data_IF_164133001436
#
_entry.id   IF_164133001436
#
_cell.length_a   1.000
_cell.length_b   1.000
_cell.length_c   1.000
_cell.angle_alpha   90.00
_cell.angle_beta   90.00
_cell.angle_gamma   90.00
#
_symmetry.space_group_name_H-M   'P 1'
#
loop_
_entity.id
_entity.type
_entity.pdbx_description
1 polymer ?
#
# COMPACT_ATOMS: atom_id res chain seq x y z
N UNK A 1 52.99 -10.31 18.01
CA UNK A 1 52.09 -9.95 18.39
C UNK A 1 52.24 -8.44 19.05
N UNK A 2 52.22 -7.35 18.65
CA UNK A 2 52.59 -6.04 18.66
C UNK A 2 50.83 -5.63 19.43
N UNK A 3 50.86 -5.27 20.87
CA UNK A 3 49.81 -4.46 21.47
C UNK A 3 49.57 -3.18 20.99
N UNK A 4 48.62 -2.67 20.47
CA UNK A 4 48.83 -1.34 19.68
C UNK A 4 49.00 -0.10 21.57
N UNK A 5 49.60 0.67 21.46
CA UNK A 5 49.31 1.28 22.78
C UNK A 5 47.99 1.84 23.39
N UNK A 6 47.14 1.76 24.16
CA UNK A 6 46.14 2.15 24.18
C UNK A 6 46.39 3.89 24.23
N UNK A 7 45.57 4.72 23.62
CA UNK A 7 45.42 6.17 23.75
C UNK A 7 45.18 6.32 25.04
N UNK A 8 45.51 6.22 25.93
CA UNK A 8 45.04 7.39 27.36
C UNK A 8 44.42 8.95 26.98
N UNK A 9 43.68 8.83 27.30
CA UNK A 9 42.84 10.09 27.02
C UNK A 9 43.48 11.21 27.98
N UNK A 10 44.19 12.64 27.82
CA UNK A 10 44.60 13.61 28.17
C UNK A 10 43.97 13.14 29.66
N UNK A 11 44.78 13.88 30.65
CA UNK A 11 44.38 13.96 32.06
C UNK A 11 43.29 15.20 32.09
N UNK A 12 42.70 15.15 32.72
CA UNK A 12 41.12 16.30 32.96
C UNK A 12 42.03 17.83 33.09
N UNK A 13 41.69 18.90 33.34
CA UNK A 13 41.95 19.84 33.30
C UNK A 13 41.95 20.37 34.94
N UNK A 14 42.50 20.72 35.65
CA UNK A 14 42.48 21.26 37.46
C UNK A 14 41.19 21.74 37.40
N UNK A 15 40.31 23.09 36.68
CA UNK A 15 39.11 23.02 36.79
C UNK A 15 38.01 21.34 36.29
N UNK A 16 38.35 20.38 35.68
CA UNK A 16 37.66 19.47 35.26
C UNK A 16 38.00 18.41 36.55
N UNK A 17 38.58 18.61 37.01
CA UNK A 17 39.18 17.38 38.47
C UNK A 17 38.12 17.72 39.36
N UNK A 18 38.12 18.84 39.72
CA UNK A 18 37.13 19.28 40.99
C UNK A 18 35.62 19.15 40.90
N UNK A 19 34.89 18.91 39.48
CA UNK A 19 33.43 18.47 39.06
C UNK A 19 33.39 17.37 39.01
N UNK A 20 34.71 16.33 39.59
CA UNK A 20 34.45 15.00 39.52
C UNK A 20 33.47 14.64 40.37
N UNK A 21 32.24 13.41 40.18
CA UNK A 21 31.61 12.90 41.78
C UNK A 21 32.90 12.17 42.36
N UNK A 22 32.83 12.33 43.73
CA UNK A 22 33.86 11.39 44.70
C UNK A 22 32.94 10.26 45.13
N UNK A 23 33.25 9.24 45.18
CA UNK A 23 32.31 7.78 45.62
C UNK A 23 32.52 6.58 44.71
N UNK A 24 32.30 6.75 43.55
CA UNK A 24 32.19 5.41 42.81
C UNK A 24 32.72 5.47 41.10
N UNK A 25 33.28 4.64 40.93
CA UNK A 25 33.71 4.54 39.37
C UNK A 25 33.31 3.06 38.75
N UNK A 26 32.89 3.06 37.71
CA UNK A 26 31.90 2.37 37.46
C UNK A 26 33.16 1.61 35.83
N UNK A 27 33.80 0.67 36.29
CA UNK A 27 34.84 0.08 34.85
C UNK A 27 35.77 1.31 34.48
N UNK A 28 36.32 2.45 34.92
CA UNK A 28 37.39 3.41 34.85
C UNK A 28 36.55 4.76 34.25
N UNK A 29 35.26 4.52 34.08
CA UNK A 29 34.19 5.48 33.89
C UNK A 29 34.10 6.63 35.01
N UNK A 30 33.67 7.74 35.07
CA UNK A 30 33.31 8.81 36.76
C UNK A 30 32.70 9.80 35.66
N UNK A 31 31.73 10.07 36.75
CA UNK A 31 30.74 10.81 35.90
C UNK A 31 31.37 12.08 36.84
N UNK A 32 30.52 13.26 35.99
CA UNK A 32 31.15 14.68 36.34
C UNK A 32 29.42 15.60 36.97
N UNK A 33 29.76 15.75 37.49
CA UNK A 33 28.51 16.80 38.38
C UNK A 33 28.81 18.44 37.65
N UNK A 34 28.50 18.53 35.92
CA UNK A 34 28.10 19.27 35.51
C UNK A 34 26.76 20.16 35.67
N UNK A 35 26.54 21.75 35.78
CA UNK A 35 25.12 21.94 35.12
C UNK A 35 24.45 21.46 34.14
N UNK A 36 23.19 21.39 33.95
CA UNK A 36 22.47 21.17 32.61
C UNK A 36 22.74 22.55 31.41
N UNK A 37 23.05 21.80 30.54
CA UNK A 37 23.65 22.95 29.38
C UNK A 37 21.99 23.96 29.38
N UNK A 38 22.37 25.56 29.50
CA UNK A 38 21.64 26.32 29.63
C UNK A 38 19.98 26.11 28.41
N UNK A 39 20.83 25.85 27.12
CA UNK A 39 19.97 25.77 25.72
C UNK A 39 19.07 24.78 25.86
N UNK A 40 19.48 23.47 26.57
CA UNK A 40 18.62 22.11 26.50
C UNK A 40 17.97 22.31 28.01
N UNK A 41 17.88 23.12 29.00
CA UNK A 41 17.07 23.98 29.80
C UNK A 41 16.09 24.29 29.35
N UNK A 42 16.36 25.53 28.34
CA UNK A 42 15.43 25.96 27.46
C UNK A 42 14.23 25.68 26.36
N UNK A 43 15.40 24.36 26.06
CA UNK A 43 14.20 23.74 24.95
C UNK A 43 13.22 22.86 25.98
N UNK A 44 13.87 22.28 27.32
CA UNK A 44 12.92 21.51 28.62
C UNK A 44 11.83 22.64 28.07
N UNK A 45 12.13 23.67 28.80
CA UNK A 45 10.37 24.53 29.70
C UNK A 45 9.76 25.25 28.17
N UNK A 46 10.44 24.90 26.89
CA UNK A 46 10.09 25.67 25.57
C UNK A 46 8.70 24.40 25.57
N UNK A 47 8.93 23.23 25.93
CA UNK A 47 7.92 22.15 25.20
C UNK A 47 7.10 22.14 26.69
N UNK A 48 7.24 22.57 28.16
CA UNK A 48 6.56 22.24 28.81
C UNK A 48 5.21 23.47 28.89
N UNK A 49 5.76 24.99 28.19
CA UNK A 49 4.94 25.77 27.98
C UNK A 49 3.91 25.75 26.96
N UNK A 50 4.63 25.00 25.57
CA UNK A 50 3.97 24.64 24.35
C UNK A 50 2.84 23.93 25.27
N UNK A 51 3.06 22.68 25.47
CA UNK A 51 1.88 21.63 26.10
C UNK A 51 0.64 22.22 26.59
N UNK A 52 0.27 22.73 27.75
CA UNK A 52 -0.85 23.96 28.12
C UNK A 52 -1.18 25.16 27.19
N UNK A 53 0.05 25.28 26.36
CA UNK A 53 -1.13 26.62 25.05
C UNK A 53 -1.53 25.64 24.36
N UNK A 54 -0.69 24.66 24.16
CA UNK A 54 -1.56 24.07 22.61
C UNK A 54 -2.92 22.59 23.16
N UNK A 55 -2.71 22.36 24.38
CA UNK A 55 -3.80 22.07 25.17
C UNK A 55 -4.88 22.83 25.21
N UNK A 56 -4.97 24.30 25.73
CA UNK A 56 -5.60 25.62 25.47
C UNK A 56 -6.71 25.58 24.41
N UNK A 57 -5.50 25.90 23.09
CA UNK A 57 -5.99 26.17 21.78
C UNK A 57 -6.62 25.02 21.32
N UNK A 58 -6.28 24.05 21.38
CA UNK A 58 -7.37 22.94 20.85
C UNK A 58 -8.64 23.00 21.57
N UNK A 59 -8.46 23.24 22.61
CA UNK A 59 -9.91 22.93 23.40
C UNK A 59 -11.19 24.75 23.11
N UNK A 60 -10.16 25.93 23.53
CA UNK A 60 -10.63 27.12 22.98
C UNK A 60 -11.65 27.27 21.69
N UNK A 61 -10.50 26.57 20.85
CA UNK A 61 -10.45 26.67 19.23
C UNK A 61 -9.82 28.13 18.73
N UNK A 62 -8.52 28.34 19.63
CA UNK A 62 -7.71 29.14 19.53
C UNK A 62 -6.38 28.47 18.22
N UNK A 63 -6.41 26.77 18.12
CA UNK A 63 -6.11 26.95 17.16
C UNK A 63 -7.05 25.21 16.89
N UNK A 64 -7.09 25.73 15.28
CA UNK A 64 -7.32 25.05 14.29
C UNK A 64 -7.40 23.08 14.27
N UNK A 65 -8.47 22.57 14.13
CA UNK A 65 -8.61 21.37 14.77
C UNK A 65 -8.75 20.56 13.29
N UNK A 66 -7.97 19.15 13.38
CA UNK A 66 -7.76 18.48 12.03
C UNK A 66 -9.62 18.35 11.56
N UNK A 67 -10.10 18.31 12.05
CA UNK A 67 -11.46 18.23 11.59
C UNK A 67 -12.39 19.05 10.53
N UNK A 68 -11.78 19.87 10.32
CA UNK A 68 -11.85 21.16 9.41
C UNK A 68 -11.38 21.46 8.74
N UNK A 69 -9.61 20.59 8.28
CA UNK A 69 -9.03 19.95 7.38
C UNK A 69 -9.89 19.36 7.09
N UNK A 70 -9.97 18.02 7.56
CA UNK A 70 -10.65 16.43 7.02
C UNK A 70 -11.82 16.70 5.99
N UNK A 71 -12.81 17.44 6.48
CA UNK A 71 -13.89 18.26 6.23
C UNK A 71 -13.76 19.03 4.85
N UNK A 72 -12.68 19.60 4.85
CA UNK A 72 -12.80 20.33 3.16
C UNK A 72 -12.18 19.07 2.21
N UNK A 73 -10.95 18.32 2.84
CA UNK A 73 -10.55 17.26 2.44
C UNK A 73 -11.44 16.45 1.87
N UNK A 74 -12.45 15.96 2.39
CA UNK A 74 -13.31 15.23 1.83
C UNK A 74 -14.57 15.73 1.24
N UNK A 75 -14.95 16.83 1.17
CA UNK A 75 -15.77 17.82 0.27
C UNK A 75 -15.10 17.65 -1.11
N UNK A 76 -13.81 18.24 -1.16
CA UNK A 76 -12.88 17.85 -2.90
C UNK A 76 -13.13 16.67 -2.86
N UNK A 77 -13.01 15.63 -2.23
CA UNK A 77 -12.91 14.65 -2.44
C UNK A 77 -13.95 13.90 -3.41
N UNK A 78 -15.58 14.75 -2.16
CA UNK A 78 -16.60 14.16 -2.88
C UNK A 78 -17.39 14.86 -4.55
N UNK A 79 -16.51 16.33 -3.98
CA UNK A 79 -17.03 16.97 -5.29
C UNK A 79 -16.20 16.54 -6.66
N UNK A 80 -14.73 16.11 -6.43
CA UNK A 80 -14.33 15.68 -7.46
C UNK A 80 -14.90 14.17 -7.96
N UNK A 81 -15.14 13.16 -7.00
CA UNK A 81 -15.92 11.95 -7.46
C UNK A 81 -16.94 12.53 -8.46
N UNK A 82 -17.65 13.58 -7.58
CA UNK A 82 -19.01 13.94 -8.23
C UNK A 82 -19.13 14.36 -9.79
N UNK A 83 -17.76 15.06 -10.05
CA UNK A 83 -17.73 15.63 -11.33
C UNK A 83 -17.31 14.93 -12.34
N UNK A 84 -16.31 13.39 -11.52
CA UNK A 84 -15.93 12.18 -12.65
C UNK A 84 -17.17 11.60 -12.92
N UNK A 85 -18.48 11.14 -11.84
CA UNK A 85 -19.52 10.44 -12.16
C UNK A 85 -20.51 10.95 -13.05
N UNK A 86 -20.17 12.32 -13.07
CA UNK A 86 -21.31 13.38 -14.33
C UNK A 86 -20.24 13.14 -15.46
N UNK A 87 -19.44 13.13 -15.68
CA UNK A 87 -18.35 13.83 -16.58
C UNK A 87 -18.33 12.07 -17.37
N UNK A 88 -18.42 10.98 -16.41
CA UNK A 88 -18.18 9.48 -17.17
C UNK A 88 -19.78 9.04 -16.73
N UNK A 89 -20.31 8.66 -17.54
CA UNK A 89 -21.51 7.73 -17.31
C UNK A 89 -21.45 6.39 -16.67
N UNK A 90 -22.52 5.92 -15.92
CA UNK A 90 -22.32 4.68 -15.26
C UNK A 90 -21.98 3.88 -16.07
N UNK A 91 -20.72 3.12 -16.25
CA UNK A 91 -20.55 1.52 -17.03
C UNK A 91 -21.22 0.88 -16.72
N UNK A 92 -22.07 -0.06 -17.56
CA UNK A 92 -22.98 -1.03 -17.79
C UNK A 92 -21.62 -2.11 -18.13
N UNK A 93 -21.14 -3.27 -17.33
CA UNK A 93 -20.65 -4.16 -17.36
C UNK A 93 -21.58 -5.41 -17.83
N UNK A 94 -22.57 -5.33 -19.21
CA UNK A 94 -23.08 -6.05 -19.44
C UNK A 94 -22.48 -7.06 -20.73
N UNK A 95 -22.54 -8.47 -21.00
CA UNK A 95 -21.90 -9.54 -22.02
C UNK A 95 -21.70 -8.28 -23.52
N UNK A 96 -22.36 -7.45 -23.97
CA UNK A 96 -22.16 -7.17 -25.06
C UNK A 96 -21.07 -6.28 -25.05
N UNK A 97 -21.20 -4.97 -23.67
CA UNK A 97 -20.08 -4.20 -24.05
C UNK A 97 -18.70 -4.74 -23.59
N UNK A 98 -18.45 -5.74 -22.28
CA UNK A 98 -17.59 -6.91 -22.30
C UNK A 98 -17.09 -7.60 -23.47
N UNK A 99 -17.65 -8.05 -24.00
CA UNK A 99 -17.08 -8.40 -25.65
C UNK A 99 -16.35 -7.61 -26.41
N UNK A 100 -17.55 -6.22 -26.52
CA UNK A 100 -16.62 -5.28 -27.20
C UNK A 100 -14.99 -4.64 -26.65
N UNK A 101 -14.96 -4.87 -25.31
CA UNK A 101 -13.56 -4.61 -24.72
C UNK A 101 -12.85 -5.63 -24.71
N UNK A 102 -12.96 -7.00 -25.38
CA UNK A 102 -12.25 -7.92 -24.93
C UNK A 102 -11.44 -8.13 -26.55
N UNK A 103 -12.50 -7.68 -27.21
CA UNK A 103 -12.35 -7.69 -28.97
C UNK A 103 -11.57 -6.10 -29.40
N UNK A 104 -11.21 -5.47 -28.26
CA UNK A 104 -10.62 -4.01 -28.17
C UNK A 104 -9.24 -3.94 -27.58
N UNK A 105 -7.97 -3.95 -28.90
CA UNK A 105 -6.56 -3.97 -28.75
C UNK A 105 -5.83 -3.62 -27.31
N UNK A 106 -6.56 -1.69 -27.84
CA UNK A 106 -6.32 -0.44 -26.54
C UNK A 106 -7.23 -1.19 -25.03
N UNK A 107 -8.03 -1.88 -25.17
CA UNK A 107 -8.82 -2.03 -23.80
C UNK A 107 -7.81 -3.64 -22.98
N UNK A 108 -7.00 -4.46 -23.90
CA UNK A 108 -6.49 -5.48 -23.40
C UNK A 108 -5.17 -5.24 -23.18
N UNK A 109 -4.46 -3.90 -23.81
CA UNK A 109 -2.93 -3.38 -23.08
C UNK A 109 -3.54 -2.61 -21.85
N UNK A 110 -4.73 -1.67 -22.06
CA UNK A 110 -4.91 -0.97 -20.13
C UNK A 110 -5.33 -1.98 -19.57
N UNK A 111 -5.75 -3.30 -19.31
CA UNK A 111 -6.23 -4.66 -18.74
C UNK A 111 -4.85 -5.05 -18.32
N UNK A 112 -3.84 -5.37 -19.22
CA UNK A 112 -2.46 -5.45 -19.17
C UNK A 112 -1.80 -5.14 -17.70
N UNK A 113 -1.54 -3.84 -18.47
CA UNK A 113 -1.15 -2.86 -17.20
C UNK A 113 -1.92 -3.27 -15.82
N UNK A 114 -3.11 -2.76 -15.28
CA UNK A 114 -3.69 -3.05 -14.23
C UNK A 114 -3.08 -4.30 -14.00
N UNK A 115 -3.34 -5.44 -14.50
CA UNK A 115 -3.12 -7.09 -14.17
C UNK A 115 -1.23 -7.11 -13.57
N UNK A 116 -0.63 -6.71 -14.58
CA UNK A 116 1.01 -6.62 -13.77
C UNK A 116 1.05 -6.24 -12.32
N UNK A 117 0.07 -4.84 -11.97
CA UNK A 117 0.47 -4.43 -10.61
C UNK A 117 -0.34 -4.98 -9.39
N UNK A 118 -1.49 -5.67 -9.53
CA UNK A 118 -1.97 -6.67 -8.47
C UNK A 118 -2.69 -8.12 -8.69
N UNK A 119 -2.56 -8.61 -9.80
CA UNK A 119 -2.79 -9.65 -10.35
C UNK A 119 -2.11 -10.99 -10.26
N UNK A 120 -0.86 -10.34 -11.13
CA UNK A 120 0.41 -10.94 -11.24
C UNK A 120 1.05 -11.59 -9.83
N UNK A 121 1.27 -11.02 -9.17
CA UNK A 121 1.48 -11.72 -7.33
C UNK A 121 0.72 -12.85 -7.21
N UNK A 122 -0.20 -12.99 -7.83
CA UNK A 122 -0.88 -14.78 -7.31
C UNK A 122 -1.20 -15.55 -8.71
N UNK A 123 -1.02 -14.92 -9.80
CA UNK A 123 -1.58 -15.97 -10.90
C UNK A 123 -0.68 -15.55 -11.92
N UNK A 124 0.98 -15.57 -11.17
CA UNK A 124 1.74 -15.11 -12.64
C UNK A 124 1.81 -14.22 -13.10
N UNK A 125 2.90 -13.72 -14.13
CA UNK A 125 2.98 -12.68 -15.04
C UNK A 125 2.59 -12.89 -16.57
N UNK A 126 2.19 -14.70 -16.34
CA UNK A 126 1.45 -14.67 -17.85
C UNK A 126 0.42 -15.60 -18.02
N UNK A 127 -0.37 -15.15 -16.27
CA UNK A 127 -1.33 -15.99 -16.36
C UNK A 127 -1.33 -17.61 -15.64
N UNK A 128 -0.17 -17.90 -15.79
CA UNK A 128 0.36 -19.23 -15.70
C UNK A 128 -0.21 -19.95 -14.39
N UNK A 129 -0.70 -19.19 -12.91
CA UNK A 129 -1.03 -19.15 -12.01
C UNK A 129 -0.13 -20.01 -10.78
N UNK A 130 0.54 -19.33 -9.98
CA UNK A 130 0.83 -19.52 -8.82
C UNK A 130 0.50 -19.97 -7.68
N UNK A 131 -0.22 -19.08 -6.54
CA UNK A 131 -0.89 -19.22 -5.73
C UNK A 131 -2.57 -19.26 -5.85
N UNK A 132 -2.64 -18.41 -7.21
CA UNK A 132 -4.23 -18.38 -7.64
C UNK A 132 -4.28 -19.64 -8.76
N UNK A 133 -5.65 -19.41 -9.61
CA UNK A 133 -5.41 -20.97 -10.62
C UNK A 133 -4.43 -20.55 -11.60
N UNK A 134 -4.32 -21.08 -12.59
CA UNK A 134 -3.86 -20.98 -14.12
C UNK A 134 -5.12 -20.17 -14.67
N UNK A 135 -5.07 -19.04 -15.16
CA UNK A 135 -5.70 -18.29 -16.08
C UNK A 135 -5.60 -18.85 -17.63
N UNK A 136 -4.84 -19.23 -18.19
CA UNK A 136 -4.74 -19.72 -19.47
C UNK A 136 -5.01 -20.86 -20.18
N UNK A 137 -5.70 -21.78 -19.44
CA UNK A 137 -6.75 -23.05 -20.13
C UNK A 137 -7.99 -23.03 -19.96
N UNK A 138 -8.66 -24.16 -20.07
CA UNK A 138 -10.13 -24.06 -20.28
C UNK A 138 -10.57 -24.34 -19.23
N UNK A 139 -10.24 -23.83 -18.09
CA UNK A 139 -10.71 -24.78 -16.89
C UNK A 139 -11.13 -23.44 -15.85
N UNK A 140 -12.23 -23.70 -15.51
CA UNK A 140 -12.93 -22.53 -14.55
C UNK A 140 -13.68 -22.63 -13.21
N UNK A 141 -12.79 -22.50 -12.12
CA UNK A 141 -13.43 -22.90 -10.70
C UNK A 141 -15.08 -21.66 -10.40
N UNK A 142 -14.85 -20.89 -11.00
CA UNK A 142 -16.00 -19.68 -10.94
C UNK A 142 -16.70 -19.21 -11.99
N UNK A 143 -17.13 -19.96 -12.80
CA UNK A 143 -17.51 -19.78 -14.81
C UNK A 143 -15.84 -18.92 -15.53
N UNK A 144 -16.49 -19.13 -16.62
CA UNK A 144 -15.30 -18.86 -17.50
C UNK A 144 -15.66 -17.95 -18.52
N UNK A 145 -17.15 -17.28 -18.32
CA UNK A 145 -17.67 -16.29 -19.40
C UNK A 145 -16.77 -14.67 -18.90
N UNK A 146 -17.18 -14.10 -19.69
CA UNK A 146 -16.88 -12.83 -19.34
C UNK A 146 -17.18 -12.13 -17.99
N UNK A 147 -18.36 -12.05 -18.24
CA UNK A 147 -19.28 -11.96 -17.01
C UNK A 147 -18.89 -13.06 -15.89
N UNK A 148 -18.86 -13.87 -15.74
CA UNK A 148 -18.26 -14.52 -14.94
C UNK A 148 -16.91 -13.89 -14.11
N UNK A 149 -15.89 -13.96 -15.17
CA UNK A 149 -14.88 -13.25 -15.14
C UNK A 149 -14.85 -11.77 -14.03
N UNK A 150 -15.90 -10.80 -14.77
CA UNK A 150 -15.98 -9.56 -14.33
C UNK A 150 -16.51 -9.65 -13.33
N UNK A 151 -17.29 -10.43 -12.31
CA UNK A 151 -17.94 -11.04 -11.39
C UNK A 151 -16.63 -11.12 -10.53
N UNK A 152 -16.08 -11.88 -10.50
CA UNK A 152 -15.31 -12.84 -9.78
C UNK A 152 -13.69 -11.52 -9.30
N UNK A 153 -13.77 -10.77 -10.37
CA UNK A 153 -12.69 -9.83 -10.60
C UNK A 153 -13.20 -8.89 -9.55
N UNK A 154 -14.29 -8.30 -9.53
CA UNK A 154 -15.12 -7.28 -8.74
C UNK A 154 -15.51 -7.38 -7.27
N UNK A 155 -15.84 -8.79 -7.29
CA UNK A 155 -16.62 -8.99 -6.20
C UNK A 155 -15.53 -9.91 -5.08
N UNK A 156 -14.37 -10.53 -6.00
CA UNK A 156 -13.26 -11.42 -5.45
C UNK A 156 -13.70 -12.42 -5.02
N UNK A 157 -12.97 -13.87 -4.16
CA UNK A 157 -13.41 -14.98 -3.66
C UNK A 157 -12.51 -14.36 -2.19
N UNK A 158 -13.41 -14.08 -1.33
CA UNK A 158 -12.14 -13.72 -0.02
C UNK A 158 -11.73 -14.69 0.64
N UNK A 159 -12.88 -15.65 0.43
CA UNK A 159 -12.48 -17.22 1.37
C UNK A 159 -11.47 -18.34 0.62
N UNK A 160 -10.75 -17.36 -0.50
CA UNK A 160 -9.66 -18.58 -0.94
C UNK A 160 -8.17 -17.17 -0.98
N UNK A 161 -8.57 -16.52 -0.26
CA UNK A 161 -7.70 -15.40 -0.45
C UNK A 161 -7.93 -14.21 -1.45
N UNK A 162 -8.67 -13.83 -2.67
CA UNK A 162 -8.81 -13.07 -3.71
C UNK A 162 -9.64 -12.15 -2.89
N UNK A 163 -9.08 -10.95 -2.86
CA UNK A 163 -9.84 -9.49 -2.65
C UNK A 163 -10.81 -8.95 -3.64
N UNK A 164 -12.00 -8.19 -3.26
CA UNK A 164 -12.69 -7.70 -4.38
C UNK A 164 -12.13 -6.29 -4.56
N UNK A 165 -11.42 -6.11 -5.92
CA UNK A 165 -11.44 -5.60 -6.62
C UNK A 165 -11.72 -3.94 -7.17
N UNK A 166 -13.80 -4.31 -6.77
CA UNK A 166 -14.07 -3.28 -6.81
C UNK A 166 -14.20 -1.86 -5.90
N UNK A 167 -13.37 -2.14 -4.88
CA UNK A 167 -13.07 -1.47 -3.81
C UNK A 167 -12.12 -0.41 -4.34
N UNK A 168 -10.85 -0.87 -5.44
CA UNK A 168 -9.59 -0.34 -5.81
C UNK A 168 -10.02 -0.14 -7.69
N UNK A 169 -10.58 -0.51 -8.43
CA UNK A 169 -10.81 -0.51 -9.79
C UNK A 169 -12.32 0.00 -10.15
N UNK A 170 -12.29 0.70 -10.85
CA UNK A 170 -13.48 1.09 -11.30
C UNK A 170 -14.48 -0.05 -12.38
N UNK A 171 -15.82 0.19 -12.50
CA UNK A 171 -16.04 -0.87 -13.41
C UNK A 171 -15.07 -1.22 -14.55
N UNK A 172 -15.44 0.17 -15.62
CA UNK A 172 -14.32 0.06 -16.49
C UNK A 172 -13.36 -0.67 -16.62
N UNK A 173 -12.46 -0.63 -15.23
CA UNK A 173 -11.23 -0.53 -15.76
C UNK A 173 -10.71 -2.44 -15.08
N UNK A 174 -12.19 -2.81 -14.27
CA UNK A 174 -12.24 -4.10 -14.21
C UNK A 174 -12.96 -5.04 -15.37
N UNK A 175 -13.46 -4.05 -16.31
CA UNK A 175 -13.73 -4.69 -17.75
C UNK A 175 -12.41 -4.82 -18.26
N UNK A 176 -11.26 -3.63 -18.50
CA UNK A 176 -10.26 -3.67 -19.23
C UNK A 176 -9.39 -4.95 -18.62
N UNK A 177 -9.44 -5.20 -17.15
CA UNK A 177 -9.13 -6.64 -16.47
C UNK A 177 -9.55 -7.66 -16.83
N UNK A 178 -10.97 -8.08 -16.98
CA UNK A 178 -11.88 -8.84 -17.83
C UNK A 178 -10.85 -9.44 -19.13
N UNK A 179 -11.05 -7.86 -19.84
CA UNK A 179 -10.54 -8.43 -21.80
C UNK A 179 -8.95 -9.28 -21.25
N UNK A 180 -8.41 -8.75 -20.50
CA UNK A 180 -6.80 -9.25 -20.55
C UNK A 180 -7.04 -10.36 -19.93
N UNK A 181 -7.66 -11.02 -18.90
CA UNK A 181 -7.79 -12.22 -18.49
C UNK A 181 -8.24 -13.29 -19.63
N UNK A 182 -9.14 -12.65 -20.38
CA UNK A 182 -9.94 -13.03 -21.47
C UNK A 182 -8.99 -13.52 -22.75
N UNK A 183 -7.80 -12.60 -22.96
CA UNK A 183 -6.77 -12.91 -23.71
C UNK A 183 -6.17 -14.22 -23.89
N UNK A 184 -5.34 -13.96 -22.34
CA UNK A 184 -4.65 -15.32 -21.79
C UNK A 184 -5.07 -16.54 -21.84
N UNK A 185 -6.32 -16.94 -22.43
CA UNK A 185 -7.14 -17.75 -22.29
C UNK A 185 -5.96 -19.09 -23.73
N UNK A 186 -5.98 -19.64 -24.05
CA UNK A 186 -5.38 -20.93 -25.22
C UNK A 186 -3.55 -20.96 -25.23
N UNK A 187 -3.07 -19.34 -24.02
CA UNK A 187 -1.87 -18.79 -24.15
C UNK A 187 -0.66 -20.36 -23.62
N UNK A 188 0.49 -20.36 -23.74
CA UNK A 188 1.18 -21.34 -23.34
C UNK A 188 2.38 -20.95 -22.58
N UNK A 189 2.24 -20.46 -21.30
CA UNK A 189 3.30 -20.21 -20.60
C UNK A 189 4.03 -21.04 -20.06
N UNK A 190 5.45 -20.43 -19.93
CA UNK A 190 6.33 -21.84 -19.16
C UNK A 190 6.18 -21.99 -17.84
N UNK A 191 5.55 -23.35 -17.86
CA UNK A 191 5.53 -23.96 -16.20
C UNK A 191 3.76 -23.93 -16.05
N UNK A 192 2.86 -24.28 -16.58
CA UNK A 192 1.60 -23.70 -16.27
C UNK A 192 1.25 -24.54 -15.28
N UNK A 193 0.23 -23.84 -14.10
CA UNK A 193 -0.61 -25.25 -12.93
C UNK A 193 -1.36 -25.55 -13.45
N UNK A 194 -1.59 -26.79 -12.66
CA UNK A 194 -2.14 -27.88 -13.08
C UNK A 194 -3.95 -27.60 -13.63
N UNK A 195 -4.47 -28.02 -14.60
CA UNK A 195 -6.02 -27.12 -14.57
C UNK A 195 -6.84 -27.64 -13.69
N UNK A 196 -7.64 -26.21 -13.09
CA UNK A 196 -8.13 -26.72 -11.89
C UNK A 196 -10.29 -26.43 -11.83
N UNK A 197 -11.12 -26.99 -11.77
CA UNK A 197 -12.08 -26.20 -11.56
C UNK A 197 -13.08 -27.63 -13.07
N UNK A 198 -13.66 -26.93 -13.52
CA UNK A 198 -14.61 -27.38 -14.32
C UNK A 198 -14.34 -26.84 -16.34
N UNK A 199 -14.17 -27.84 -16.97
CA UNK A 199 -13.94 -27.05 -18.62
C UNK A 199 -14.92 -26.18 -19.11
N UNK A 200 -15.16 -25.00 -19.38
CA UNK A 200 -15.76 -24.22 -19.89
C UNK A 200 -16.08 -24.22 -21.54
N UNK A 201 -16.59 -25.11 -22.38
CA UNK A 201 -16.99 -24.81 -23.40
C UNK A 201 -17.18 -23.94 -23.90
N UNK A 202 -16.71 -22.75 -24.56
CA UNK A 202 -17.55 -21.47 -25.41
C UNK A 202 -18.84 -21.94 -26.26
N UNK A 203 -20.10 -21.28 -26.28
CA UNK A 203 -21.16 -21.41 -26.93
C UNK A 203 -20.52 -21.01 -28.38
N UNK A 204 -20.32 -21.62 -29.13
CA UNK A 204 -19.66 -21.62 -30.75
C UNK A 204 -19.56 -20.09 -31.16
N UNK A 205 -18.46 -19.59 -31.25
CA UNK A 205 -17.96 -18.96 -32.27
C UNK A 205 -18.82 -18.08 -33.55
#
# INVERSE_FOLDING_TARGET
MSTQPHHEAPAPSEEGRDRVIKGHTYDGIREYDNPMPGWWLWLFWITVVFAPIYIIGINTGFIDTYEEDLAEGLAELEAMRAAYAAANPTFEADAATLAGYAGDPAMVEAGAGHYATVCAACHGDQGQGLIGPNLTDEYWLHGGTLTDIYTVIAEGVPAKGMPAWSVQFSPEEIAQLTAYVASLKGTNPPNPKEPQGERVVDAES
#
